data_IF_375591522286
#
_entry.id   IF_375591522286
#
_cell.length_a   1.000
_cell.length_b   1.000
_cell.length_c   1.000
_cell.angle_alpha   90.00
_cell.angle_beta   90.00
_cell.angle_gamma   90.00
#
_symmetry.space_group_name_H-M   'P 1'
#
loop_
_entity.id
_entity.type
_entity.pdbx_description
1 polymer ?
#
# COMPACT_ATOMS: atom_id res chain seq x y z
N UNK A 1 -30.91 -15.55 18.27
CA UNK A 1 -30.64 -13.85 17.66
C UNK A 1 -29.36 -13.46 18.16
N UNK A 2 -28.52 -12.97 17.26
CA UNK A 2 -27.32 -12.21 17.61
C UNK A 2 -26.20 -13.42 16.99
N UNK A 3 -25.78 -12.65 15.57
CA UNK A 3 -24.45 -13.23 14.98
C UNK A 3 -24.54 -11.82 13.34
N UNK A 4 -24.72 -11.20 12.89
CA UNK A 4 -24.90 -10.13 11.76
C UNK A 4 -24.40 -9.57 11.93
N UNK A 5 -23.88 -8.32 12.71
CA UNK A 5 -23.35 -7.00 13.14
C UNK A 5 -22.03 -6.55 12.50
N UNK A 6 -21.06 -7.73 12.69
CA UNK A 6 -19.93 -7.08 12.88
C UNK A 6 -19.08 -7.07 11.99
N UNK A 7 -19.56 -7.26 10.75
CA UNK A 7 -18.63 -7.54 9.49
C UNK A 7 -18.78 -6.09 8.11
N UNK A 8 -20.17 -5.73 8.99
CA UNK A 8 -20.46 -4.26 7.79
C UNK A 8 -19.91 -3.16 7.73
N UNK A 9 -19.10 -2.82 9.09
CA UNK A 9 -18.50 -1.45 9.26
C UNK A 9 -16.95 -1.74 9.34
N UNK A 10 -16.17 -2.57 8.51
CA UNK A 10 -14.79 -2.51 8.09
C UNK A 10 -14.72 -2.25 6.94
N UNK A 11 -15.38 -2.30 5.69
CA UNK A 11 -15.63 -1.40 4.43
C UNK A 11 -15.88 -0.40 4.50
N UNK A 12 -16.60 0.05 4.81
CA UNK A 12 -16.97 1.37 5.04
C UNK A 12 -15.70 2.07 5.47
N UNK A 13 -15.28 2.33 6.67
CA UNK A 13 -14.09 2.91 7.37
C UNK A 13 -12.99 2.91 6.22
N UNK A 14 -12.60 1.34 5.61
CA UNK A 14 -11.24 1.47 4.76
C UNK A 14 -11.84 1.94 3.03
N UNK A 15 -13.06 2.20 2.89
CA UNK A 15 -13.36 2.98 2.08
C UNK A 15 -13.28 4.54 1.79
N UNK A 16 -13.63 4.83 3.07
CA UNK A 16 -13.94 6.68 3.45
C UNK A 16 -12.59 6.86 3.79
N UNK A 17 -11.76 6.31 4.70
CA UNK A 17 -10.11 6.25 4.49
C UNK A 17 -9.13 6.67 3.19
N UNK A 18 -9.73 5.51 2.17
CA UNK A 18 -9.03 5.90 1.14
C UNK A 18 -9.78 6.90 0.24
N UNK A 19 -10.88 7.64 0.91
CA UNK A 19 -11.23 8.69 -0.02
C UNK A 19 -10.62 10.13 0.71
N UNK A 20 -10.38 9.87 1.79
CA UNK A 20 -9.30 10.92 2.87
C UNK A 20 -8.26 10.88 2.00
N UNK A 21 -7.58 10.40 1.57
CA UNK A 21 -5.85 9.98 0.83
C UNK A 21 -5.86 10.20 -0.51
N UNK A 22 -7.69 9.92 -1.57
CA UNK A 22 -7.58 10.28 -3.14
C UNK A 22 -7.63 11.89 -2.98
N UNK A 23 -8.09 13.09 -1.42
CA UNK A 23 -7.75 14.38 -2.00
C UNK A 23 -6.69 14.61 -1.96
N UNK A 24 -5.07 14.09 -1.95
CA UNK A 24 -4.08 14.48 -1.47
C UNK A 24 -3.38 13.99 -2.81
N UNK A 25 -4.24 12.80 -3.89
CA UNK A 25 -3.63 12.07 -4.83
C UNK A 25 -4.37 11.95 -6.04
N UNK A 26 -3.93 13.22 -7.01
CA UNK A 26 -5.12 12.60 -8.37
C UNK A 26 -4.29 11.71 -9.31
N UNK A 27 -5.27 10.80 -9.49
CA UNK A 27 -5.49 9.49 -9.76
C UNK A 27 -5.33 8.44 -8.88
N UNK A 28 -6.23 7.00 -8.87
CA UNK A 28 -6.24 5.94 -8.21
C UNK A 28 -4.69 5.55 -7.74
N UNK A 29 -4.43 5.87 -6.42
CA UNK A 29 -2.72 5.61 -5.80
C UNK A 29 -2.58 4.06 -5.88
N UNK A 30 -2.03 3.84 -6.52
CA UNK A 30 -1.35 2.15 -6.87
C UNK A 30 -1.67 1.73 -8.58
N UNK A 31 -2.23 2.90 -9.35
CA UNK A 31 -2.81 2.70 -10.50
C UNK A 31 -1.43 2.74 -11.65
N UNK A 32 -0.52 3.34 -10.78
CA UNK A 32 0.89 3.68 -11.71
C UNK A 32 1.98 2.96 -11.32
N UNK A 33 2.53 2.17 -11.92
CA UNK A 33 3.67 1.12 -11.44
C UNK A 33 4.87 2.09 -11.58
N UNK A 34 5.07 3.10 -12.60
CA UNK A 34 5.96 3.66 -12.84
C UNK A 34 6.18 4.71 -11.91
N UNK A 35 5.06 5.66 -11.32
CA UNK A 35 5.25 5.95 -10.16
C UNK A 35 5.79 4.98 -8.80
N UNK A 36 4.74 4.39 -8.46
CA UNK A 36 5.51 3.39 -7.63
C UNK A 36 6.85 2.98 -7.28
N UNK A 37 7.52 2.48 -8.12
CA UNK A 37 8.86 2.41 -8.95
C UNK A 37 9.64 3.35 -8.42
N UNK A 38 8.99 4.48 -8.59
CA UNK A 38 10.18 5.65 -8.59
C UNK A 38 9.63 5.97 -6.97
N UNK A 39 8.81 5.85 -6.62
CA UNK A 39 8.86 6.09 -4.41
C UNK A 39 9.75 4.90 -3.82
N UNK A 40 9.59 3.68 -4.38
CA UNK A 40 10.34 2.38 -4.41
C UNK A 40 12.24 2.43 -3.79
N UNK A 41 12.46 3.52 -5.55
CA UNK A 41 14.04 3.77 -5.52
C UNK A 41 14.33 5.24 -5.13
N UNK A 42 13.62 5.67 -4.52
CA UNK A 42 13.74 7.01 -3.92
C UNK A 42 13.62 6.71 -2.22
N UNK A 43 13.17 5.96 -1.50
CA UNK A 43 12.99 4.95 -0.26
C UNK A 43 14.27 4.14 -0.07
N UNK A 44 14.31 3.31 -0.82
CA UNK A 44 15.26 2.35 -0.50
C UNK A 44 16.70 2.02 -1.57
N UNK A 45 16.66 2.56 -2.30
CA UNK A 45 17.69 2.42 -3.35
C UNK A 45 18.47 3.72 -3.39
N UNK A 46 17.85 5.09 -3.35
CA UNK A 46 18.95 6.11 -2.84
C UNK A 46 18.78 6.63 -2.05
N UNK A 47 18.00 6.31 -1.12
CA UNK A 47 17.74 6.90 0.66
C UNK A 47 16.94 8.33 0.87
N UNK A 48 16.42 8.53 1.48
CA UNK A 48 16.08 10.08 2.13
C UNK A 48 16.93 11.05 1.84
N UNK A 49 16.39 11.89 0.51
CA UNK A 49 17.15 13.26 0.18
C UNK A 49 16.57 13.95 1.46
N UNK A 50 17.46 14.90 2.23
CA UNK A 50 17.07 15.83 3.00
C UNK A 50 16.61 16.89 2.43
N UNK A 51 17.01 17.37 1.13
CA UNK A 51 16.41 18.72 0.47
C UNK A 51 14.60 18.05 0.17
N UNK A 52 14.56 16.80 -0.16
CA UNK A 52 13.27 16.63 -0.57
C UNK A 52 12.59 15.50 0.16
N UNK A 53 11.97 16.33 1.63
CA UNK A 53 11.37 14.83 2.28
C UNK A 53 10.28 14.46 2.11
N UNK A 54 10.50 12.90 2.36
CA UNK A 54 9.61 11.56 1.78
C UNK A 54 8.23 12.21 2.04
N UNK A 55 7.41 12.27 1.29
CA UNK A 55 5.88 12.32 1.42
C UNK A 55 5.04 11.07 1.96
N UNK A 56 4.28 10.95 2.77
CA UNK A 56 3.25 10.20 3.22
C UNK A 56 3.18 8.95 2.01
N UNK A 57 2.83 9.59 1.02
CA UNK A 57 2.22 9.08 -0.45
C UNK A 57 3.50 8.12 -1.12
N UNK A 58 4.69 8.97 -0.85
CA UNK A 58 5.66 7.79 -0.95
C UNK A 58 6.40 6.94 -0.31
N UNK A 59 6.13 6.96 1.11
CA UNK A 59 6.60 6.13 1.82
C UNK A 59 5.40 4.52 1.74
N UNK A 60 4.09 5.21 1.28
CA UNK A 60 3.09 4.34 1.04
C UNK A 60 3.35 2.91 0.31
N UNK A 61 3.70 4.01 -1.12
CA UNK A 61 3.89 3.64 -2.39
C UNK A 61 5.00 2.81 -2.34
N UNK A 62 6.43 3.23 -1.62
CA UNK A 62 7.51 2.46 -2.09
C UNK A 62 7.31 1.03 -0.75
N UNK A 63 5.99 1.15 0.42
CA UNK A 63 5.88 -0.29 0.75
C UNK A 63 5.10 -1.32 -0.18
N UNK A 64 4.16 -0.41 -0.60
CA UNK A 64 3.10 -1.10 -1.90
C UNK A 64 4.10 -2.19 -2.73
N UNK A 65 4.95 -1.17 -3.77
CA UNK A 65 5.72 -1.65 -4.79
C UNK A 65 6.94 -2.76 -3.84
N UNK A 66 7.62 -2.59 -3.40
CA UNK A 66 8.08 -3.80 -3.03
C UNK A 66 7.37 -4.71 -2.07
N UNK A 67 6.27 -5.02 -1.88
CA UNK A 67 5.13 -5.75 -1.09
C UNK A 67 4.66 -6.62 -2.54
N UNK A 68 4.25 -5.76 -3.43
CA UNK A 68 4.20 -7.06 -5.08
C UNK A 68 5.23 -7.39 -5.39
N UNK A 69 6.18 -6.89 -5.47
CA UNK A 69 8.00 -7.60 -5.62
C UNK A 69 8.35 -8.55 -5.19
N UNK A 70 8.07 -8.75 -3.63
CA UNK A 70 8.44 -9.25 -2.71
C UNK A 70 7.52 -10.83 -3.12
N UNK A 71 6.30 -10.47 -3.19
CA UNK A 71 5.18 -11.81 -3.76
C UNK A 71 5.75 -12.29 -5.13
N UNK A 72 5.95 -11.69 -5.87
CA UNK A 72 6.12 -11.68 -7.11
C UNK A 72 7.25 -13.04 -7.34
N UNK A 73 8.62 -12.68 -6.55
CA UNK A 73 9.97 -13.46 -6.77
C UNK A 73 9.77 -14.91 -5.59
N UNK A 74 8.56 -15.01 -5.11
CA UNK A 74 7.99 -16.15 -4.35
C UNK A 74 7.03 -16.48 -5.78
N UNK A 75 6.43 -16.40 -6.63
CA UNK A 75 6.11 -17.09 -7.42
C UNK A 75 6.75 -17.91 -8.28
N UNK A 76 6.37 -19.11 -7.88
CA UNK A 76 7.43 -20.44 -9.09
C UNK A 76 6.74 -20.83 -10.33
N UNK A 77 5.40 -20.52 -10.21
CA UNK A 77 4.27 -20.56 -11.44
C UNK A 77 3.61 -19.48 -11.58
N UNK A 78 2.62 -19.37 -12.55
CA UNK A 78 1.91 -18.34 -13.20
C UNK A 78 1.07 -18.36 -12.23
N UNK A 79 0.85 -16.97 -12.07
CA UNK A 79 -0.72 -16.72 -11.66
C UNK A 79 -1.81 -17.77 -11.52
N UNK A 80 -2.34 -17.98 -10.49
CA UNK A 80 -3.88 -18.52 -10.61
C UNK A 80 -4.59 -17.80 -10.14
N UNK A 81 -5.84 -17.29 -10.94
CA UNK A 81 -7.00 -16.38 -10.40
C UNK A 81 -8.28 -17.36 -9.59
N UNK A 82 -7.77 -18.04 -8.86
CA UNK A 82 -8.81 -19.17 -7.86
C UNK A 82 -8.02 -18.65 -6.64
N UNK A 83 -7.31 -18.26 -6.51
CA UNK A 83 -6.42 -17.91 -5.25
C UNK A 83 -6.50 -16.54 -4.87
N UNK A 84 -6.95 -15.35 -6.00
CA UNK A 84 -7.29 -14.22 -5.97
C UNK A 84 -7.20 -13.18 -4.44
N UNK A 85 -8.19 -14.03 -3.94
CA UNK A 85 -8.49 -13.24 -2.54
C UNK A 85 -7.44 -12.94 -1.27
N UNK A 86 -6.60 -14.88 -1.69
CA UNK A 86 -5.73 -14.77 -0.42
C UNK A 86 -4.47 -14.27 -1.05
N UNK A 87 -4.11 -14.13 -2.32
CA UNK A 87 -2.86 -13.16 -2.99
C UNK A 87 -2.73 -11.69 -2.55
N UNK A 88 -4.35 -11.42 -2.44
CA UNK A 88 -4.45 -10.04 -2.68
C UNK A 88 -4.45 -9.94 -0.66
N UNK A 89 -5.00 -10.47 0.53
CA UNK A 89 -4.95 -10.23 1.60
C UNK A 89 -3.23 -10.71 1.96
N UNK A 90 -2.63 -11.45 1.25
CA UNK A 90 -1.14 -11.33 1.65
C UNK A 90 -0.17 -10.50 1.19
N UNK A 91 -0.43 -9.85 0.17
CA UNK A 91 0.27 -8.63 -0.65
C UNK A 91 0.21 -7.65 0.54
N UNK A 92 -1.53 -7.50 0.73
CA UNK A 92 -1.91 -6.50 2.17
C UNK A 92 -1.05 -5.92 3.20
N UNK A 93 -0.68 -7.61 3.48
CA UNK A 93 -0.30 -7.89 5.13
C UNK A 93 1.35 -7.60 5.32
N UNK A 94 2.39 -7.67 3.71
CA UNK A 94 3.25 -7.07 3.43
C UNK A 94 3.14 -6.04 3.29
N UNK A 95 2.68 -5.33 3.05
CA UNK A 95 2.51 -3.84 2.68
C UNK A 95 2.44 -3.07 3.98
N UNK A 96 1.30 -3.39 4.44
CA UNK A 96 1.12 -2.91 6.03
C UNK A 96 2.56 -2.82 6.78
N UNK A 97 3.19 -4.53 6.98
CA UNK A 97 4.13 -4.53 7.52
C UNK A 97 5.37 -3.91 7.60
N UNK A 98 5.42 -3.07 5.75
CA UNK A 98 6.62 -2.07 5.59
C UNK A 98 6.13 -0.97 5.51
N UNK A 99 5.14 -0.79 5.30
CA UNK A 99 4.96 0.88 6.01
C UNK A 99 5.24 1.16 7.37
N UNK A 100 4.95 0.22 8.37
CA UNK A 100 5.12 0.11 9.48
C UNK A 100 6.43 0.12 10.19
N UNK A 101 7.71 -0.47 9.29
CA UNK A 101 9.08 -0.52 9.38
C UNK A 101 9.42 0.88 8.72
N UNK A 102 8.99 1.40 8.32
CA UNK A 102 9.51 2.86 6.99
C UNK A 102 9.29 3.65 8.27
N UNK A 103 7.71 3.44 8.99
CA UNK A 103 7.04 4.76 9.62
C UNK A 103 7.75 4.70 11.21
N UNK A 104 8.80 3.58 11.41
CA UNK A 104 9.54 3.74 12.65
C UNK A 104 10.94 4.93 12.11
N UNK A 105 11.39 5.02 11.46
CA UNK A 105 12.36 5.52 11.04
C UNK A 105 12.58 6.79 10.09
N UNK A 106 11.01 7.26 9.51
CA UNK A 106 11.11 8.17 8.57
C UNK A 106 9.71 8.58 9.57
N UNK A 107 10.10 9.74 10.24
CA UNK A 107 9.24 10.68 11.14
C UNK A 107 7.84 11.12 10.58
N UNK A 108 6.73 11.15 10.68
CA UNK A 108 5.52 11.81 9.28
C UNK A 108 5.54 13.36 10.45
N UNK A 109 5.16 14.35 9.51
CA UNK A 109 3.95 15.34 10.04
C UNK A 109 3.41 15.00 10.90
N UNK A 110 3.22 15.51 12.13
CA UNK A 110 2.55 15.63 13.32
C UNK A 110 0.78 15.47 13.37
N UNK A 111 0.52 16.23 11.54
CA UNK A 111 -1.18 16.65 11.56
C UNK A 111 -1.61 14.99 10.18
N UNK A 112 -0.35 13.94 10.09
CA UNK A 112 -0.80 13.04 9.20
C UNK A 112 -0.84 11.65 10.19
N UNK A 113 -2.18 10.86 10.50
CA UNK A 113 -1.78 9.85 10.60
C UNK A 113 -1.67 8.93 9.99
N UNK A 114 -0.06 8.01 10.86
CA UNK A 114 0.36 6.90 10.35
C UNK A 114 -0.17 5.75 10.14
N UNK A 115 -1.35 5.24 10.92
CA UNK A 115 -2.58 4.54 9.97
C UNK A 115 -2.88 4.69 8.52
N UNK A 116 -3.32 6.31 8.24
CA UNK A 116 -3.58 6.26 7.03
C UNK A 116 -2.26 5.61 5.79
N UNK A 117 -1.36 6.14 6.35
CA UNK A 117 -0.08 5.65 5.44
C UNK A 117 -0.11 3.94 5.48
N UNK A 118 -0.62 3.55 6.72
CA UNK A 118 -0.77 1.67 5.92
C UNK A 118 -1.50 1.35 5.67
N UNK A 119 -2.58 2.15 5.67
CA UNK A 119 -3.91 1.86 5.01
C UNK A 119 -3.86 1.97 2.83
N UNK A 120 -3.07 3.23 2.88
CA UNK A 120 -2.59 3.78 1.42
C UNK A 120 -1.43 2.42 1.02
N UNK A 121 -0.69 1.74 2.00
CA UNK A 121 0.16 0.87 0.83
C UNK A 121 -0.79 -0.24 1.26
N UNK A 122 -1.39 -1.03 1.55
CA UNK A 122 -2.21 -1.57 1.81
C UNK A 122 -3.25 -1.54 -0.03
N UNK A 123 -3.94 -0.77 0.32
CA UNK A 123 -4.81 -0.09 -0.89
C UNK A 123 -3.93 -0.16 -2.70
N UNK A 124 -3.11 0.50 -2.45
CA UNK A 124 -2.13 0.34 -3.74
C UNK A 124 -1.23 -0.77 -4.14
N UNK A 125 -1.03 -1.64 -2.64
CA UNK A 125 -0.62 -2.63 -3.31
C UNK A 125 -0.97 -4.09 -4.34
N UNK A 126 -2.49 -3.95 -3.85
CA UNK A 126 -3.83 -4.26 -4.08
C UNK A 126 -4.16 -4.05 -5.67
N UNK A 127 -3.74 -2.65 -5.49
CA UNK A 127 -4.43 -1.90 -6.85
C UNK A 127 -3.09 -2.35 -8.19
N UNK A 128 -2.06 -2.06 -7.71
CA UNK A 128 -0.76 -2.36 -8.22
C UNK A 128 -0.47 -3.94 -8.61
N UNK A 129 -1.15 -4.39 -8.09
CA UNK A 129 -0.88 -6.28 -8.15
C UNK A 129 -1.72 -6.21 -9.01
N UNK A 130 -3.38 -5.74 -9.30
CA UNK A 130 -3.98 -6.31 -9.89
C UNK A 130 -3.88 -5.49 -11.71
N UNK A 131 -3.52 -4.06 -11.46
CA UNK A 131 -3.21 -3.99 -12.64
C UNK A 131 -1.62 -4.47 -13.69
N UNK A 132 -0.50 -4.90 -12.91
CA UNK A 132 0.53 -5.65 -13.69
C UNK A 132 0.13 -7.34 -14.23
N UNK A 133 -1.39 -7.91 -13.31
CA UNK A 133 -1.67 -9.61 -13.83
C UNK A 133 -3.03 -9.51 -14.16
N UNK A 134 -4.18 -8.31 -14.65
CA UNK A 134 -5.30 -8.04 -14.92
C UNK A 134 -5.52 -7.53 -15.58
#
# INVERSE_FOLDING_TARGET
MLSDTIVEHNETAYGQNLRGFNAFMPNAFGSDPAQMEQYFNQVYVRGPDPRFPLSPAMIAGAAAFKAVRAHDAHLKTPYDRSHHSETINSIRVIAAKEAHLLLQQLPLPPDVDPQTVVLSAEAGAHRLFDHEHY
#
